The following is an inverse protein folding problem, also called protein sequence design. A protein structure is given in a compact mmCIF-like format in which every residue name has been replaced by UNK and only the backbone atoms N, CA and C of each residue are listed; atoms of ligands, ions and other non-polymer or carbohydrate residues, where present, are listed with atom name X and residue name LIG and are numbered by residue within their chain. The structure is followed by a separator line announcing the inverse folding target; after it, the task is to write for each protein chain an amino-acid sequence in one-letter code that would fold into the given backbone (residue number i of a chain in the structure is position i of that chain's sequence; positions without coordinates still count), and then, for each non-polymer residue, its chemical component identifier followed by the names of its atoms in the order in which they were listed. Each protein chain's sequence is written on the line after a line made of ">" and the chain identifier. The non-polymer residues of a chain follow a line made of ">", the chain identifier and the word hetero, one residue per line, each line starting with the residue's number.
data_IF_646125157636
#
_entry.id   IF_646125157636
#
_cell.length_a   1.000
_cell.length_b   1.000
_cell.length_c   1.000
_cell.angle_alpha   90.00
_cell.angle_beta   90.00
_cell.angle_gamma   90.00
#
_symmetry.space_group_name_H-M   'P 1'
#
loop_
_entity.id
_entity.type
_entity.pdbx_description
1 polymer ?
#
# COMPACT_ATOMS: atom_id res chain seq x y z
N UNK A 1 -8.69 15.83 2.04
CA UNK A 1 -9.15 15.64 0.88
C UNK A 1 -7.88 15.27 -0.29
N UNK A 2 -7.21 15.85 -0.59
CA UNK A 2 -6.33 15.78 -1.69
C UNK A 2 -5.21 14.63 -1.35
N UNK A 3 -5.18 14.38 0.04
CA UNK A 3 -4.33 13.20 0.31
C UNK A 3 -4.78 11.48 -0.33
N UNK A 4 -5.92 11.51 0.11
CA UNK A 4 -6.64 10.25 -0.21
C UNK A 4 -6.56 10.16 -1.77
N UNK A 5 -6.65 11.25 -2.67
CA UNK A 5 -6.80 11.07 -3.69
C UNK A 5 -5.19 11.03 -4.44
N UNK A 6 -4.12 11.18 -4.07
CA UNK A 6 -2.74 11.49 -4.02
C UNK A 6 -2.77 9.53 -4.06
N UNK A 7 -3.21 9.12 -2.54
CA UNK A 7 -2.60 8.10 -2.62
C UNK A 7 -3.02 6.85 -3.21
N UNK A 8 -4.56 7.17 -3.89
CA UNK A 8 -5.05 6.23 -4.62
C UNK A 8 -4.95 6.35 -5.87
N UNK A 9 -3.81 7.47 -6.64
CA UNK A 9 -3.44 7.61 -7.66
C UNK A 9 -1.74 6.58 -7.68
N UNK A 10 -1.22 7.03 -6.33
CA UNK A 10 -0.07 6.25 -5.81
C UNK A 10 0.03 4.70 -5.86
N UNK A 11 -1.04 4.32 -5.32
CA UNK A 11 -1.13 2.99 -5.35
C UNK A 11 -1.60 2.26 -6.75
N UNK A 12 -2.41 3.46 -7.31
CA UNK A 12 -2.33 2.93 -8.39
C UNK A 12 -1.27 2.38 -9.93
N UNK A 13 -0.26 3.13 -9.66
CA UNK A 13 0.81 2.84 -10.05
C UNK A 13 1.75 1.66 -9.80
N UNK A 14 1.19 1.19 -8.50
CA UNK A 14 2.37 -0.24 -8.19
C UNK A 14 0.83 -1.49 -8.62
N UNK A 15 -0.44 -0.96 -8.32
CA UNK A 15 -1.19 -2.16 -9.37
C UNK A 15 -0.94 -2.05 -10.68
N UNK A 16 -0.62 -1.22 -11.69
CA UNK A 16 -0.49 -1.66 -12.99
C UNK A 16 1.15 -1.71 -13.07
N UNK A 17 2.29 -1.43 -12.30
CA UNK A 17 2.76 -2.53 -11.87
C UNK A 17 3.21 -4.12 -11.96
N UNK A 18 2.36 -4.49 -10.76
CA UNK A 18 2.20 -5.83 -10.66
C UNK A 18 0.88 -6.40 -11.65
N UNK A 19 -0.01 -5.83 -12.17
CA UNK A 19 -0.42 -6.46 -13.40
C UNK A 19 0.69 -6.74 -14.30
N UNK A 20 1.67 -5.80 -14.71
CA UNK A 20 2.49 -5.96 -16.02
C UNK A 20 3.56 -7.29 -15.33
N UNK A 21 3.65 -7.20 -14.46
CA UNK A 21 4.64 -8.31 -14.37
C UNK A 21 4.13 -9.64 -13.79
N UNK A 22 2.84 -9.82 -13.67
CA UNK A 22 1.65 -10.94 -13.17
C UNK A 22 1.74 -11.43 -14.79
N UNK A 23 1.42 -10.62 -15.90
CA UNK A 23 1.12 -10.76 -17.26
C UNK A 23 2.52 -11.63 -17.77
N UNK A 24 3.61 -11.43 -17.73
CA UNK A 24 5.47 -11.35 -17.96
C UNK A 24 5.19 -12.40 -17.28
N UNK A 25 4.83 -13.07 -16.00
CA UNK A 25 5.41 -14.20 -15.34
C UNK A 25 6.28 -14.12 -14.84
N UNK A 26 6.72 -12.67 -14.44
CA UNK A 26 7.84 -12.11 -13.44
C UNK A 26 7.78 -11.96 -11.99
N UNK A 27 8.91 -12.30 -11.34
CA UNK A 27 9.09 -11.46 -10.16
C UNK A 27 9.28 -10.58 -9.95
N UNK A 28 9.24 -9.48 -8.61
CA UNK A 28 9.81 -8.23 -8.65
C UNK A 28 8.53 -7.36 -9.09
N UNK A 29 9.02 -5.95 -9.11
CA UNK A 29 8.51 -4.72 -8.60
C UNK A 29 9.44 -3.96 -9.18
N UNK A 30 9.14 -3.21 -10.21
CA UNK A 30 9.46 -2.11 -10.66
C UNK A 30 10.41 -1.35 -9.21
N UNK A 31 11.76 -0.77 -9.96
CA UNK A 31 12.79 0.14 -8.45
C UNK A 31 13.09 -0.86 -7.46
N UNK A 32 12.99 -2.07 -7.27
CA UNK A 32 12.80 -3.33 -6.01
C UNK A 32 13.49 -4.27 -6.05
N UNK A 33 14.00 -4.21 -5.22
CA UNK A 33 15.68 -5.04 -4.90
C UNK A 33 15.69 -6.49 -6.12
N UNK A 34 16.92 -6.36 -6.97
CA UNK A 34 17.23 -7.49 -8.02
C UNK A 34 16.67 -8.77 -7.67
N UNK A 35 15.74 -9.44 -8.21
CA UNK A 35 15.59 -10.73 -7.84
C UNK A 35 16.31 -11.89 -8.85
N UNK A 36 16.95 -12.84 -7.71
CA UNK A 36 17.80 -13.91 -8.90
C UNK A 36 16.77 -15.03 -9.50
N UNK A 37 17.38 -15.86 -10.04
CA UNK A 37 16.35 -17.10 -10.97
C UNK A 37 16.02 -17.69 -9.64
N UNK A 38 17.09 -17.99 -8.45
CA UNK A 38 16.57 -19.39 -7.24
C UNK A 38 15.59 -18.59 -6.82
N UNK A 39 15.10 -17.50 -6.58
CA UNK A 39 14.11 -17.03 -5.84
C UNK A 39 12.95 -17.52 -6.77
N UNK A 40 12.69 -17.96 -7.96
CA UNK A 40 11.50 -19.04 -8.61
C UNK A 40 11.57 -20.15 -8.17
N UNK A 41 12.77 -21.05 -8.01
CA UNK A 41 12.63 -22.40 -7.61
C UNK A 41 11.57 -22.81 -6.48
N UNK A 42 10.88 -21.18 -5.19
CA UNK A 42 10.06 -21.53 -4.74
C UNK A 42 8.74 -21.16 -5.26
N UNK A 43 8.40 -21.69 -6.02
CA UNK A 43 7.53 -21.43 -7.26
C UNK A 43 7.09 -22.35 -8.06
N UNK A 44 5.68 -22.84 -7.97
CA UNK A 44 5.23 -23.90 -8.93
C UNK A 44 5.06 -23.06 -10.12
N UNK A 45 4.31 -23.88 -11.47
CA UNK A 45 4.01 -23.82 -12.57
C UNK A 45 2.97 -22.87 -12.28
N UNK A 46 2.67 -21.52 -12.80
CA UNK A 46 2.08 -19.95 -12.77
C UNK A 46 1.93 -19.65 -11.37
N UNK A 47 2.51 -20.17 -10.46
CA UNK A 47 2.39 -19.31 -9.12
C UNK A 47 2.75 -17.89 -9.03
N UNK A 48 3.77 -17.86 -9.69
CA UNK A 48 4.57 -16.68 -9.78
C UNK A 48 3.47 -15.18 -10.31
N UNK A 49 2.82 -15.72 -11.39
CA UNK A 49 1.62 -14.67 -11.84
C UNK A 49 0.80 -14.68 -10.86
N UNK A 50 0.11 -15.67 -10.03
CA UNK A 50 -0.61 -15.66 -9.03
C UNK A 50 0.00 -14.85 -7.94
N UNK A 51 1.02 -14.89 -7.69
CA UNK A 51 1.24 -14.01 -6.50
C UNK A 51 1.82 -12.73 -6.85
N UNK A 52 1.81 -12.37 -7.96
CA UNK A 52 1.89 -10.57 -8.60
C UNK A 52 0.15 -10.33 -8.38
N UNK A 53 -0.43 -10.89 -9.04
CA UNK A 53 -2.36 -11.23 -9.11
C UNK A 53 -2.44 -10.19 -7.12
N UNK A 54 -2.16 -11.30 -7.02
CA UNK A 54 -2.35 -10.85 -5.28
C UNK A 54 -1.68 -9.63 -5.18
N UNK A 55 -0.38 -9.19 -5.04
CA UNK A 55 0.24 -8.19 -5.32
C UNK A 55 -0.98 -7.18 -5.78
N UNK A 56 -0.82 -6.68 -7.05
CA UNK A 56 -2.20 -6.10 -7.33
C UNK A 56 -3.42 -6.01 -6.45
N UNK A 57 -3.86 -7.18 -6.49
CA UNK A 57 -4.98 -7.11 -5.41
C UNK A 57 -4.65 -6.49 -3.87
N UNK A 58 -3.52 -6.57 -3.36
CA UNK A 58 -3.69 -5.51 -2.51
C UNK A 58 -3.41 -4.10 -2.75
N UNK A 59 -3.14 -3.98 -3.51
CA UNK A 59 -2.96 -2.51 -3.74
C UNK A 59 -4.53 -1.96 -4.15
N UNK A 60 -5.15 -2.54 -4.77
CA UNK A 60 -6.68 -2.18 -5.35
C UNK A 60 -7.14 -2.29 -3.90
N UNK A 61 -6.74 -2.96 -3.04
CA UNK A 61 -7.88 -2.73 -1.53
C UNK A 61 -7.27 -1.88 -0.46
N UNK A 62 -5.88 -1.26 -0.78
CA UNK A 62 -5.08 0.11 -0.38
C UNK A 62 -6.25 1.38 -1.14
N UNK A 63 -6.42 1.40 -2.13
CA UNK A 63 -7.33 2.14 -3.25
C UNK A 63 -8.71 2.24 -2.39
N UNK A 64 -9.43 1.13 -2.03
CA UNK A 64 -11.15 0.66 -1.76
C UNK A 64 -11.05 1.38 -0.67
N UNK A 65 -9.76 1.34 0.58
CA UNK A 65 -9.97 1.70 1.73
C UNK A 65 -9.63 3.45 1.97
N UNK A 66 -8.91 3.93 1.13
CA UNK A 66 -8.64 5.31 0.87
C UNK A 66 -10.04 5.68 0.45
N UNK A 67 -10.31 4.88 -0.39
CA UNK A 67 -12.09 5.32 -0.83
C UNK A 67 -12.88 5.42 -0.17
N UNK A 68 -13.33 4.35 0.89
CA UNK A 68 -13.84 3.88 1.81
C UNK A 68 -13.68 5.15 2.73
N UNK A 69 -12.53 5.77 3.30
CA UNK A 69 -12.18 6.69 3.70
C UNK A 69 -13.25 8.33 3.62
N UNK A 70 -13.76 8.25 2.75
CA UNK A 70 -14.08 9.46 1.73
C UNK A 70 -15.56 9.62 2.31
N UNK A 71 -16.77 8.40 2.63
CA UNK A 71 -17.93 8.82 2.67
C UNK A 71 -18.07 8.95 4.10
N UNK A 72 -19.40 9.37 4.36
CA UNK A 72 -19.28 9.84 5.77
C UNK A 72 -20.08 8.28 6.72
N UNK A 73 -19.09 8.45 7.64
CA UNK A 73 -19.31 6.57 8.64
C UNK A 73 -20.14 7.02 9.88
N UNK A 74 -21.44 6.35 10.00
CA UNK A 74 -22.55 7.04 11.02
C UNK A 74 -22.21 6.53 12.27
N UNK A 75 -21.23 5.05 12.01
CA UNK A 75 -21.67 4.60 13.14
C UNK A 75 -19.64 4.31 14.25
N UNK A 76 -19.78 3.93 15.08
CA UNK A 76 -18.31 4.05 15.86
C UNK A 76 -17.70 3.10 15.57
N UNK A 77 -18.40 1.83 15.30
CA UNK A 77 -17.45 0.44 14.66
C UNK A 77 -17.05 0.68 13.30
N UNK A 78 -18.21 0.61 12.44
CA UNK A 78 -17.49 1.13 10.65
C UNK A 78 -16.26 2.20 11.09
N UNK A 79 -16.50 3.37 12.07
CA UNK A 79 -15.15 4.22 11.55
C UNK A 79 -13.70 3.67 12.26
N UNK A 80 -14.33 2.68 13.77
CA UNK A 80 -13.48 2.05 14.15
C UNK A 80 -12.51 1.58 13.19
N UNK A 81 -12.97 0.07 12.30
CA UNK A 81 -12.52 -0.24 11.46
C UNK A 81 -11.93 0.01 9.85
N UNK A 82 -12.28 1.64 9.67
CA UNK A 82 -12.07 1.98 8.39
C UNK A 82 -10.92 2.83 9.30
N UNK A 83 -10.55 3.21 10.56
CA UNK A 83 -9.06 3.39 11.03
C UNK A 83 -8.02 2.57 11.14
N UNK A 84 -8.75 1.29 11.47
CA UNK A 84 -8.08 0.12 11.47
C UNK A 84 -7.24 -0.36 10.69
N UNK A 85 -8.43 -0.50 9.18
CA UNK A 85 -7.91 -0.66 8.19
C UNK A 85 -6.55 0.08 7.39
N UNK A 86 -6.79 1.93 8.06
CA UNK A 86 -6.09 2.38 7.37
C UNK A 86 -4.49 2.60 8.03
N UNK A 87 -4.36 2.61 9.43
CA UNK A 87 -3.25 2.23 10.35
C UNK A 87 -2.45 1.21 9.49
N UNK A 88 -3.19 -0.10 9.65
CA UNK A 88 -2.89 -1.45 8.69
C UNK A 88 -2.18 -1.26 7.61
N UNK A 89 -2.55 -0.26 6.37
CA UNK A 89 -1.81 -0.30 5.10
C UNK A 89 -0.84 0.71 5.26
N UNK A 90 -0.99 2.02 6.34
CA UNK A 90 0.06 2.73 6.75
C UNK A 90 1.50 1.75 7.02
N UNK A 91 1.30 0.92 8.11
CA UNK A 91 2.09 0.10 9.01
C UNK A 91 3.03 -0.56 7.87
N UNK A 92 1.94 -1.72 6.81
CA UNK A 92 2.69 -2.58 6.57
C UNK A 92 3.63 -1.67 4.83
N UNK A 93 3.07 -0.27 4.66
CA UNK A 93 3.82 0.61 3.75
C UNK A 93 4.87 1.01 4.32
N UNK A 94 5.06 1.25 5.52
CA UNK A 94 6.46 1.86 6.51
C UNK A 94 7.17 0.63 6.68
N UNK A 95 6.68 -0.47 6.60
CA UNK A 95 7.44 -1.67 6.96
C UNK A 95 8.46 -2.49 5.82
N UNK A 96 7.58 -2.04 4.49
CA UNK A 96 8.32 -2.72 3.35
C UNK A 96 8.99 -0.89 2.77
N UNK A 97 8.81 0.23 3.47
CA UNK A 97 10.06 1.07 2.90
C UNK A 97 11.11 0.67 3.95
N UNK A 98 11.15 0.76 5.21
CA UNK A 98 12.04 0.56 5.93
C UNK A 98 12.71 -0.51 5.65
N UNK A 99 12.19 -2.00 5.64
CA UNK A 99 13.01 -3.22 4.81
C UNK A 99 13.56 -2.69 3.61
N UNK A 100 12.87 -2.05 2.38
CA UNK A 100 13.73 -1.75 1.25
C UNK A 100 14.67 -1.10 1.32
N UNK A 101 14.45 0.12 2.33
CA UNK A 101 15.51 0.84 1.99
C UNK A 101 16.49 0.18 2.76
N UNK A 102 16.60 -0.24 4.24
CA UNK A 102 17.61 -0.43 5.10
C UNK A 102 18.10 -1.83 4.19
N UNK A 103 17.77 -2.49 3.65
CA UNK A 103 18.13 -3.57 2.40
C UNK A 103 19.23 -2.70 1.57
N UNK A 104 18.70 -1.80 1.11
CA UNK A 104 19.55 -0.99 -0.26
C UNK A 104 20.88 -0.29 0.50
N UNK A 105 20.87 -0.08 1.53
CA UNK A 105 22.17 0.84 2.47
C UNK A 105 22.52 -0.40 3.02
N UNK A 106 22.38 -1.34 3.52
CA UNK A 106 22.95 -2.43 4.38
C UNK A 106 23.50 -3.54 3.57
N UNK A 107 23.00 -4.08 2.08
CA UNK A 107 23.71 -4.91 1.15
C UNK A 107 23.24 -4.41 -0.45
N UNK A 108 23.87 -4.99 -1.29
CA UNK A 108 23.90 -5.25 -2.40
C UNK A 108 22.54 -5.33 -2.96
N UNK A 109 22.00 -5.68 -2.75
CA UNK A 109 20.30 -6.43 -2.99
C UNK A 109 19.29 -5.59 -4.06
N UNK A 110 19.65 -4.03 -3.68
CA UNK A 110 19.07 -2.53 -4.21
C UNK A 110 17.51 -2.74 -3.59
N UNK A 111 16.59 -2.01 -4.35
CA UNK A 111 15.15 -1.81 -3.91
C UNK A 111 15.45 -0.59 -3.14
N UNK A 112 16.22 0.51 -3.37
CA UNK A 112 16.17 1.88 -2.66
C UNK A 112 14.62 2.74 -3.22
N UNK A 113 14.89 2.94 -4.59
CA UNK A 113 13.39 3.31 -5.46
C UNK A 113 12.35 2.70 -4.99
N UNK A 114 11.95 1.44 -4.63
CA UNK A 114 10.62 1.14 -4.62
C UNK A 114 10.56 1.14 -2.92
N UNK A 115 11.41 1.37 -1.89
CA UNK A 115 11.16 1.74 -0.29
C UNK A 115 11.20 3.14 -0.02
N UNK A 116 11.97 4.11 -1.10
CA UNK A 116 11.19 5.54 -1.08
C UNK A 116 10.03 5.38 -1.72
N UNK A 117 9.24 4.95 -2.54
CA UNK A 117 8.21 4.41 -3.15
C UNK A 117 6.95 4.07 -1.51
N UNK A 118 7.47 2.71 -0.97
CA UNK A 118 6.31 2.57 -0.08
C UNK A 118 6.83 3.73 0.96
N UNK A 119 7.70 4.44 1.41
CA UNK A 119 7.94 5.07 2.35
C UNK A 119 6.97 6.83 1.74
N UNK A 120 7.16 6.95 0.65
CA UNK A 120 5.58 8.32 0.07
C UNK A 120 4.35 7.38 -0.05
N UNK A 121 4.13 6.20 0.22
CA UNK A 121 2.54 5.30 0.25
C UNK A 121 2.13 5.35 1.71
N UNK A 122 3.23 5.11 2.51
CA UNK A 122 2.93 5.26 3.96
C UNK A 122 2.44 6.82 4.55
N UNK A 123 3.51 7.83 4.06
CA UNK A 123 3.27 9.36 4.15
C UNK A 123 1.83 9.73 4.22
N UNK A 124 1.41 9.07 2.96
CA UNK A 124 0.05 9.90 2.06
C UNK A 124 -1.13 8.92 2.76
N UNK A 125 -1.12 7.68 3.32
CA UNK A 125 -1.84 7.09 4.15
C UNK A 125 -1.90 7.32 5.73
N UNK A 126 -1.40 7.93 6.54
CA UNK A 126 -0.67 8.45 7.60
C UNK A 126 -1.98 9.87 7.29
N UNK A 127 -1.01 10.74 6.21
CA UNK A 127 -2.02 12.22 6.05
C UNK A 127 -3.81 11.79 5.51
N UNK A 128 -3.68 10.49 5.17
CA UNK A 128 -5.35 10.35 4.88
C UNK A 128 -5.97 9.92 6.27
N UNK A 129 -5.72 9.02 6.69
CA UNK A 129 -5.62 8.84 8.29
C UNK A 129 -6.38 10.30 9.15
N UNK A 130 -5.10 11.05 8.87
CA UNK A 130 -5.45 12.36 9.98
C UNK A 130 -6.68 12.91 9.43
N UNK A 131 -6.71 12.80 7.84
CA UNK A 131 -7.96 13.98 7.82
C UNK A 131 -9.40 13.05 8.03
N UNK A 132 -8.99 11.92 7.94
CA UNK A 132 -10.13 11.01 8.14
C UNK A 132 -10.79 11.01 9.80
N UNK A 133 -9.76 11.35 10.46
CA UNK A 133 -9.64 11.32 12.23
C UNK A 133 -10.75 13.37 12.25
N UNK A 134 -9.97 13.95 11.36
CA UNK A 134 -10.54 15.49 11.60
C UNK A 134 -12.14 15.51 11.12
N UNK A 135 -12.01 14.46 10.07
CA UNK A 135 -13.77 14.73 9.60
C UNK A 135 -14.44 14.19 10.52
N UNK A 136 -14.54 12.95 11.26
CA UNK A 136 -15.06 12.55 12.24
C UNK A 136 -14.90 13.13 13.70
N UNK A 137 -13.98 13.90 13.76
CA UNK A 137 -14.31 14.82 15.53
C UNK A 137 -15.16 15.98 14.78
N UNK A 138 -15.40 16.37 13.31
CA UNK A 138 -16.17 17.69 13.10
C UNK A 138 -17.40 17.18 12.72
N UNK A 139 -17.46 16.18 12.65
CA UNK A 139 -18.93 15.60 12.29
C UNK A 139 -19.70 14.84 13.60
N UNK A 140 -19.42 14.86 14.90
CA UNK A 140 -19.60 14.14 16.04
C UNK A 140 -21.05 15.22 16.60
N UNK A 141 -21.82 15.16 17.14
CA UNK A 141 -22.69 16.22 17.66
C UNK A 141 -21.84 17.08 18.76
N UNK A 142 -21.82 17.82 19.31
CA UNK A 142 -21.35 18.37 20.48
C UNK A 142 -22.52 18.10 21.43
N UNK A 143 -22.02 17.25 22.54
CA UNK A 143 -22.95 17.04 23.78
C UNK A 143 -22.95 18.58 24.47
N UNK A 144 -24.09 19.34 24.25
CA UNK A 144 -24.86 20.61 24.84
C UNK A 144 -24.65 19.61 26.36
#
# INVERSE_FOLDING_TARGET
>A
MKFAYLGIGWSGLYVASKVVYALEGRLGVTGGPVVSPESYLAYGAGEVALAQWGNAGAGALVMVVLLAGRFRVGGRWAYGMLLGAHGLCAAVAAAGGAGMLGGALLTDRGGALFGGYCAVWAALLLLATRDLRQRHRLAAPRRV
#
